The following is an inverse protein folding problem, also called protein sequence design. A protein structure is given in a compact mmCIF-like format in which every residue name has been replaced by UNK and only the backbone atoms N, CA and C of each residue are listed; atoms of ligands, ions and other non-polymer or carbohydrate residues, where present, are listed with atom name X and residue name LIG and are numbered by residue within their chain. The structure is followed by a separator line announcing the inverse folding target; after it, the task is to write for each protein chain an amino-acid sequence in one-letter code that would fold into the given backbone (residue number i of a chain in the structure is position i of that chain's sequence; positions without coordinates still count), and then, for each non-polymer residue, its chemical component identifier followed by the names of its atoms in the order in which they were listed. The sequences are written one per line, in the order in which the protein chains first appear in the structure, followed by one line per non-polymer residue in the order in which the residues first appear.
data_IF_629506898387
#
_entry.id   IF_629506898387
#
_cell.length_a   1.000
_cell.length_b   1.000
_cell.length_c   1.000
_cell.angle_alpha   90.00
_cell.angle_beta   90.00
_cell.angle_gamma   90.00
#
_symmetry.space_group_name_H-M   'P 1'
#
loop_
_entity.id
_entity.type
_entity.pdbx_description
1 polymer ?
#
# COMPACT_ATOMS: atom_id res chain seq x y z
N UNK A 1 12.26 7.45 7.57
CA UNK A 1 12.24 7.29 6.17
C UNK A 1 13.58 8.08 5.67
N UNK A 2 14.16 8.33 4.56
CA UNK A 2 15.11 9.09 4.28
C UNK A 2 15.08 10.08 3.52
N UNK A 3 14.97 11.38 3.49
CA UNK A 3 14.36 12.91 2.08
C UNK A 3 14.56 12.43 0.99
N UNK A 4 15.32 11.50 0.46
CA UNK A 4 15.36 11.02 -0.83
C UNK A 4 14.26 10.20 -1.17
N UNK A 5 14.26 8.84 -0.33
CA UNK A 5 12.79 8.08 -0.45
C UNK A 5 11.55 8.70 -1.29
N UNK A 6 11.67 10.06 0.02
CA UNK A 6 10.22 10.61 0.22
C UNK A 6 10.06 11.72 -0.95
N UNK A 7 11.37 12.45 -1.30
CA UNK A 7 11.37 12.92 -2.18
C UNK A 7 11.23 12.25 -3.61
N UNK A 8 11.94 10.93 -4.15
CA UNK A 8 11.37 10.08 -5.28
C UNK A 8 9.89 9.91 -4.80
N UNK A 9 9.28 9.28 -3.79
CA UNK A 9 7.74 8.65 -3.94
C UNK A 9 6.70 10.55 -4.13
N UNK A 10 7.13 11.18 -3.88
CA UNK A 10 6.68 12.90 -3.73
C UNK A 10 6.63 12.48 -5.20
N UNK A 11 8.03 12.84 -5.88
CA UNK A 11 8.03 13.14 -7.50
C UNK A 11 7.11 12.26 -8.33
N UNK A 12 7.03 10.64 -7.87
CA UNK A 12 6.29 9.84 -8.90
C UNK A 12 4.53 10.27 -8.55
N UNK A 13 4.19 10.45 -7.38
CA UNK A 13 3.11 10.62 -7.19
C UNK A 13 2.00 11.62 -7.38
N UNK A 14 2.62 12.76 -7.25
CA UNK A 14 2.43 14.39 -7.73
C UNK A 14 1.74 14.07 -9.28
N UNK A 15 2.59 13.16 -10.23
CA UNK A 15 1.73 13.05 -11.45
C UNK A 15 0.42 11.96 -11.76
N UNK A 16 0.45 11.39 -10.35
CA UNK A 16 -0.49 10.48 -10.59
C UNK A 16 -2.15 11.12 -9.56
N UNK A 17 -1.74 12.00 -8.69
CA UNK A 17 -2.89 12.93 -8.34
C UNK A 17 -3.71 13.27 -9.55
N UNK A 18 -3.17 14.12 -10.96
CA UNK A 18 -3.32 14.59 -11.37
C UNK A 18 -4.23 14.19 -12.19
N UNK A 19 -4.05 12.65 -12.65
CA UNK A 19 -4.41 11.85 -14.13
C UNK A 19 -5.44 10.46 -14.15
N UNK A 20 -5.98 11.07 -12.86
CA UNK A 20 -7.00 9.60 -12.27
C UNK A 20 -8.19 10.52 -12.54
N UNK A 21 -9.09 9.66 -13.62
CA UNK A 21 -9.92 9.47 -14.00
C UNK A 21 -9.80 8.47 -15.50
N UNK A 22 -10.48 7.22 -15.10
CA UNK A 22 -10.54 5.67 -15.76
C UNK A 22 -9.25 5.17 -16.17
N UNK A 23 -9.07 3.97 -15.47
CA UNK A 23 -8.78 2.72 -16.27
C UNK A 23 -9.16 1.75 -14.93
N UNK A 24 -10.24 1.12 -15.29
CA UNK A 24 -10.96 -0.25 -14.92
C UNK A 24 -9.99 -1.65 -15.38
N UNK A 25 -9.92 -2.26 -14.36
CA UNK A 25 -9.60 -4.04 -14.02
C UNK A 25 -8.34 -4.13 -14.30
N UNK A 26 -7.39 -3.41 -14.06
CA UNK A 26 -6.04 -4.12 -13.92
C UNK A 26 -5.60 -5.31 -12.54
N UNK A 27 -6.15 -6.74 -13.02
CA UNK A 27 -5.68 -7.71 -11.86
C UNK A 27 -4.29 -7.91 -11.32
N UNK A 28 -3.80 -6.93 -10.75
CA UNK A 28 -2.41 -6.75 -10.49
C UNK A 28 -2.52 -7.71 -9.37
N UNK A 29 -1.12 -9.06 -10.19
CA UNK A 29 -0.99 -9.86 -9.51
C UNK A 29 -0.26 -10.29 -7.72
N UNK A 30 -0.90 -10.85 -6.89
CA UNK A 30 -0.11 -11.33 -5.58
C UNK A 30 1.04 -12.70 -5.86
N UNK A 31 2.36 -11.91 -5.99
CA UNK A 31 3.20 -12.64 -5.79
C UNK A 31 3.61 -14.02 -4.63
N UNK A 32 2.97 -13.08 -3.67
CA UNK A 32 2.87 -14.75 -2.72
C UNK A 32 1.89 -15.53 -2.92
N UNK A 33 2.32 -16.71 -3.07
CA UNK A 33 1.65 -17.72 -3.25
C UNK A 33 0.30 -17.91 -2.39
N UNK A 34 -0.61 -17.46 -2.39
CA UNK A 34 -1.50 -17.67 -0.86
C UNK A 34 -2.03 -18.63 -0.25
N UNK A 35 -1.30 -19.69 -0.90
CA UNK A 35 -1.28 -21.52 -0.56
C UNK A 35 -0.89 -21.76 1.37
N UNK A 36 -0.61 -20.46 1.60
CA UNK A 36 0.09 -20.36 3.00
C UNK A 36 -0.59 -19.81 4.15
N UNK A 37 -0.83 -18.96 3.52
CA UNK A 37 -2.08 -17.91 4.38
C UNK A 37 -3.41 -18.16 4.89
N UNK A 38 -3.32 -17.44 5.78
CA UNK A 38 -4.78 -17.62 6.59
C UNK A 38 -5.61 -16.75 5.86
N UNK A 39 -7.16 -17.59 5.83
CA UNK A 39 -8.24 -17.02 4.97
C UNK A 39 -8.42 -15.08 5.36
N UNK A 40 -8.04 -14.47 6.45
CA UNK A 40 -7.65 -13.26 6.43
C UNK A 40 -6.85 -12.43 6.01
N UNK A 41 -5.18 -13.02 6.17
CA UNK A 41 -4.53 -12.34 5.03
C UNK A 41 -4.49 -13.35 3.81
N UNK A 42 -5.01 -13.78 3.27
CA UNK A 42 -5.69 -13.32 1.91
C UNK A 42 -6.11 -12.55 0.88
N UNK A 43 -7.68 -12.46 2.03
CA UNK A 43 -7.99 -11.11 2.22
C UNK A 43 -7.92 -9.95 1.93
N UNK A 44 -6.40 -9.66 3.10
CA UNK A 44 -6.10 -8.11 3.29
C UNK A 44 -5.07 -8.35 2.27
N UNK A 45 -4.17 -8.93 1.67
CA UNK A 45 -3.27 -9.27 0.73
C UNK A 45 -4.04 -8.85 -1.06
N UNK A 46 -5.02 -9.58 -0.69
CA UNK A 46 -5.93 -9.40 -2.00
C UNK A 46 -6.56 -7.79 -2.33
N UNK A 47 -6.92 -7.04 -1.43
CA UNK A 47 -7.56 -5.59 -0.85
C UNK A 47 -5.94 -4.84 -1.47
N UNK A 48 -4.89 -4.84 -1.09
CA UNK A 48 -3.46 -4.57 -1.21
C UNK A 48 -4.00 -4.08 -2.80
N UNK A 49 -3.82 -5.18 -3.58
CA UNK A 49 -3.15 -4.69 -4.78
C UNK A 49 -4.83 -4.74 -5.64
N UNK A 50 -5.47 -4.47 -5.31
CA UNK A 50 -6.70 -4.23 -6.10
C UNK A 50 -7.53 -2.37 -4.96
N UNK A 51 -6.39 -1.25 -5.25
CA UNK A 51 -6.87 -0.04 -4.85
C UNK A 51 -6.91 0.71 -6.28
N UNK A 52 -7.48 1.69 -6.33
CA UNK A 52 -8.06 2.78 -7.07
C UNK A 52 -6.82 3.55 -7.93
N UNK A 53 -5.78 3.71 -7.28
CA UNK A 53 -4.59 4.12 -7.30
C UNK A 53 -3.13 3.33 -7.60
N UNK A 54 -2.33 2.98 -8.74
CA UNK A 54 -1.34 2.15 -9.22
C UNK A 54 -0.57 1.96 -7.96
N UNK A 55 -0.19 3.60 -7.55
CA UNK A 55 1.03 3.42 -6.65
C UNK A 55 0.84 3.16 -5.23
N UNK A 56 -0.52 3.27 -5.05
CA UNK A 56 -1.31 2.78 -3.58
C UNK A 56 -0.94 1.22 -3.78
N UNK A 57 -1.45 0.75 -5.01
CA UNK A 57 -1.47 -1.05 -5.19
C UNK A 57 0.12 -1.28 -4.91
N UNK A 58 1.58 -0.68 -5.38
CA UNK A 58 2.81 -0.89 -5.57
C UNK A 58 3.18 -0.55 -4.14
N UNK A 59 2.63 0.60 -3.33
CA UNK A 59 3.10 0.76 -1.79
C UNK A 59 2.43 -0.11 -1.05
N UNK A 60 1.18 -0.69 -1.06
CA UNK A 60 0.77 -1.13 -0.31
C UNK A 60 0.78 -3.21 -0.66
N UNK A 61 0.48 -3.43 -1.34
CA UNK A 61 0.72 -4.40 -1.98
C UNK A 61 2.34 -5.28 -1.40
N UNK A 62 3.01 -4.47 -2.41
CA UNK A 62 4.71 -4.75 -1.75
C UNK A 62 4.91 -4.89 -0.24
N UNK A 63 4.22 -3.75 0.44
CA UNK A 63 4.44 -3.79 1.90
C UNK A 63 3.64 -4.81 2.09
N UNK A 64 2.75 -5.60 1.61
CA UNK A 64 1.81 -6.77 2.53
C UNK A 64 2.84 -8.30 2.10
N UNK A 65 3.09 -8.34 0.53
CA UNK A 65 3.78 -9.25 0.32
C UNK A 65 4.63 -9.00 1.57
N UNK A 66 5.95 -8.91 1.73
CA UNK A 66 6.80 -8.51 2.99
C UNK A 66 6.45 -8.67 3.82
N UNK A 67 5.54 -8.84 4.54
CA UNK A 67 5.35 -8.30 6.27
C UNK A 67 4.18 -9.10 6.10
N UNK A 68 3.15 -9.46 5.66
CA UNK A 68 1.95 -10.16 5.94
C UNK A 68 2.08 -11.41 6.20
N UNK A 69 3.03 -12.13 6.46
CA UNK A 69 3.18 -13.63 7.14
C UNK A 69 3.64 -13.31 8.13
N UNK A 70 4.49 -12.10 8.95
CA UNK A 70 4.85 -12.12 9.75
C UNK A 70 3.82 -10.99 10.91
N UNK A 71 2.99 -10.35 10.42
CA UNK A 71 2.15 -9.13 10.95
C UNK A 71 1.47 -10.35 12.48
N UNK A 72 1.33 -9.84 13.31
CA UNK A 72 0.73 -10.30 14.41
C UNK A 72 -1.08 -9.89 14.23
N UNK A 73 -1.90 -10.48 14.83
CA UNK A 73 -3.54 -10.41 14.60
C UNK A 73 -3.96 -9.09 15.14
N UNK A 74 -3.29 -8.46 15.59
CA UNK A 74 -3.23 -6.80 17.01
C UNK A 74 -2.83 -6.06 15.26
N UNK A 75 -1.72 -6.18 14.68
CA UNK A 75 -0.50 -5.34 13.22
C UNK A 75 -1.91 -5.25 11.98
N UNK A 76 -2.66 -6.93 12.08
CA UNK A 76 -3.55 -7.20 11.19
C UNK A 76 -5.05 -6.35 11.35
N UNK A 77 -5.39 -6.26 12.57
CA UNK A 77 -6.02 -5.09 12.99
C UNK A 77 -5.90 -4.06 12.45
N UNK A 78 -4.98 -3.31 12.48
CA UNK A 78 -4.76 -2.02 12.72
C UNK A 78 -4.29 -1.65 11.34
N UNK A 79 -4.09 -2.78 10.61
CA UNK A 79 -3.50 -2.77 8.94
C UNK A 79 -4.74 -2.71 8.45
N UNK A 80 -6.17 -3.61 8.87
CA UNK A 80 -7.12 -3.71 8.39
C UNK A 80 -7.57 -2.01 8.63
N UNK A 81 -7.57 -1.73 9.71
CA UNK A 81 -7.99 -0.02 9.91
C UNK A 81 -7.60 1.28 9.06
N UNK A 82 -6.20 0.99 8.71
CA UNK A 82 -5.83 2.29 7.48
C UNK A 82 -5.95 2.28 6.94
N UNK A 83 -6.06 0.49 5.99
CA UNK A 83 -6.87 0.42 4.31
C UNK A 83 -8.17 0.74 4.56
N UNK A 84 -9.17 0.69 5.98
CA UNK A 84 -10.53 1.24 5.71
C UNK A 84 -10.78 2.52 4.89
N UNK A 85 -9.49 3.36 5.56
CA UNK A 85 -9.85 5.06 4.82
C UNK A 85 -9.29 5.30 3.11
N UNK A 86 -9.78 6.15 2.67
CA UNK A 86 -9.78 6.68 1.11
C UNK A 86 -8.14 6.72 0.43
N UNK A 87 -8.29 5.97 -0.50
CA UNK A 87 -6.73 6.34 -1.03
C UNK A 87 -5.88 7.89 -1.70
N UNK A 88 -6.43 8.80 -1.69
CA UNK A 88 -6.83 10.13 -1.57
C UNK A 88 -5.96 10.11 -0.10
N UNK A 89 -6.35 9.68 0.97
CA UNK A 89 -6.35 10.19 2.22
C UNK A 89 -5.18 9.58 2.80
N UNK A 90 -5.33 8.20 2.21
CA UNK A 90 -3.90 7.82 2.94
C UNK A 90 -2.71 7.94 1.85
N UNK A 91 -2.94 8.73 0.77
CA UNK A 91 -1.43 9.51 -0.05
C UNK A 91 -1.20 10.63 0.53
N UNK A 92 -1.79 11.42 1.00
CA UNK A 92 -1.77 12.73 1.39
C UNK A 92 -1.15 12.69 2.89
N UNK A 93 -1.27 11.85 3.70
CA UNK A 93 -0.48 11.33 5.26
C UNK A 93 0.85 10.61 4.41
N UNK A 94 0.81 9.78 3.34
CA UNK A 94 2.42 9.25 3.22
C UNK A 94 3.07 9.95 2.68
N UNK A 95 2.84 10.66 1.68
CA UNK A 95 3.74 11.88 1.21
C UNK A 95 4.03 13.05 2.40
N UNK A 96 3.47 12.95 3.39
CA UNK A 96 3.51 14.24 4.29
C UNK A 96 2.81 15.71 4.00
N UNK A 97 2.11 15.58 2.96
CA UNK A 97 1.41 17.00 2.56
C UNK A 97 0.07 17.21 3.69
N UNK A 98 -0.50 16.44 4.19
CA UNK A 98 -1.35 16.25 5.17
C UNK A 98 -0.93 15.96 6.59
N UNK A 99 -1.02 16.46 7.98
CA UNK A 99 -0.59 15.76 9.04
C UNK A 99 -1.08 14.03 8.96
N UNK A 100 -0.40 13.11 9.36
CA UNK A 100 -1.46 12.42 10.00
C UNK A 100 -1.95 12.08 11.39
N UNK A 101 -3.72 11.56 11.18
CA UNK A 101 -4.21 11.95 12.04
C UNK A 101 -3.88 10.88 13.28
N UNK A 102 -4.06 11.48 14.65
CA UNK A 102 -3.72 10.39 15.86
C UNK A 102 -3.83 9.44 16.14
N UNK A 103 -5.17 8.70 15.07
CA UNK A 103 -5.31 7.34 15.25
C UNK A 103 -4.38 6.96 14.38
N UNK A 104 -3.70 7.08 13.56
CA UNK A 104 -2.60 6.17 12.83
C UNK A 104 -1.38 6.96 12.95
N UNK A 105 -1.27 7.89 13.98
CA UNK A 105 0.05 7.88 14.73
C UNK A 105 0.86 6.50 15.53
N UNK A 106 0.53 5.68 14.52
CA UNK A 106 1.04 4.10 15.15
C UNK A 106 2.54 3.83 14.54
N UNK A 107 2.96 2.37 14.82
CA UNK A 107 3.96 2.00 14.31
C UNK A 107 3.85 1.68 12.95
N UNK A 108 2.53 0.51 13.21
CA UNK A 108 2.54 0.20 11.77
C UNK A 108 2.48 1.08 10.68
N UNK A 109 1.35 1.86 10.75
CA UNK A 109 1.17 3.23 9.69
C UNK A 109 2.72 4.10 9.39
N UNK A 110 3.34 3.81 10.82
CA UNK A 110 4.86 4.13 10.42
C UNK A 110 6.22 3.64 9.57
N UNK A 111 5.76 2.55 9.87
CA UNK A 111 6.69 1.00 9.15
C UNK A 111 5.95 1.46 7.34
N UNK A 112 4.46 1.51 7.03
CA UNK A 112 3.80 1.17 5.84
C UNK A 112 4.38 2.86 5.04
N UNK A 113 4.27 3.79 6.08
CA UNK A 113 4.47 4.88 5.45
C UNK A 113 6.42 4.89 4.85
N UNK A 114 7.14 4.56 5.88
CA UNK A 114 8.09 4.43 6.00
C UNK A 114 8.89 3.25 4.29
N UNK A 115 7.90 2.43 4.01
CA UNK A 115 8.31 1.66 2.69
C UNK A 115 8.67 2.39 1.79
N UNK A 116 9.55 2.02 1.37
CA UNK A 116 9.97 2.11 -0.06
C UNK A 116 9.50 1.07 -1.66
N UNK A 117 8.21 1.35 -2.09
CA UNK A 117 7.96 0.21 -2.67
C UNK A 117 8.99 0.09 -4.28
N UNK A 118 9.42 -0.80 -4.93
CA UNK A 118 10.14 -1.09 -6.58
C UNK A 118 8.96 -0.43 -7.52
N UNK A 119 9.04 0.79 -8.12
CA UNK A 119 7.92 1.28 -8.90
C UNK A 119 8.51 0.78 -10.60
N UNK A 120 10.03 -0.20 -10.26
CA UNK A 120 9.85 -0.47 -11.59
C UNK A 120 9.50 -2.29 -11.43
N UNK A 121 9.34 -2.49 -10.71
CA UNK A 121 8.43 -3.95 -10.22
C UNK A 121 7.59 -4.65 -11.27
N UNK A 122 7.50 -5.22 -12.40
CA UNK A 122 6.29 -5.42 -13.27
C UNK A 122 5.46 -6.23 -12.63
N UNK A 123 4.08 -5.60 -12.57
CA UNK A 123 2.92 -5.91 -12.33
C UNK A 123 2.67 -7.36 -12.88
N UNK A 124 2.52 -8.69 -12.34
CA UNK A 124 2.62 -9.78 -12.60
C UNK A 124 1.07 -9.71 -13.49
N UNK A 125 0.99 -9.97 -14.58
CA UNK A 125 -0.13 -10.59 -15.48
C UNK A 125 -0.54 -11.87 -15.27
N UNK A 126 -1.37 -12.23 -14.58
CA UNK A 126 -1.50 -13.93 -14.37
C UNK A 126 -1.45 -14.56 -15.89
N UNK A 127 -0.70 -15.69 -15.99
CA UNK A 127 -0.58 -16.35 -17.59
C UNK A 127 -1.69 -17.42 -17.26
#
# INVERSE_FOLDING_TARGET
MNNAALARLTSRFRGAIEAHQQEGNAMTGVTLTSAGLDPRRRRILFRCWHRGIREMDLVFGQFAEAEIATLSDAELDEFETIMAEEDNDLLRWIMGTWPVPERFQTPMFARLAAYTPDFDKPLRTPE
#
